data_IF_308150822085
#
_entry.id   IF_308150822085
#
_cell.length_a   1.000
_cell.length_b   1.000
_cell.length_c   1.000
_cell.angle_alpha   90.00
_cell.angle_beta   90.00
_cell.angle_gamma   90.00
#
_symmetry.space_group_name_H-M   'P 1'
#
loop_
_entity.id
_entity.type
_entity.pdbx_description
1 polymer ?
#
# COMPACT_ATOMS: atom_id res chain seq x y z
N UNK A 1 -6.50 4.54 -1.77
CA UNK A 1 -6.52 5.37 -0.36
C UNK A 1 -5.50 6.56 -0.72
N UNK A 2 -4.94 7.94 -0.26
CA UNK A 2 -4.76 8.86 -0.99
C UNK A 2 -3.81 9.44 0.58
N UNK A 3 -2.42 9.11 0.71
CA UNK A 3 -1.64 9.97 1.66
C UNK A 3 -0.64 10.71 1.24
N UNK A 4 -0.66 11.92 2.27
CA UNK A 4 -0.21 13.24 2.55
C UNK A 4 1.13 13.13 2.75
N UNK A 5 2.38 12.95 1.56
CA UNK A 5 4.14 13.20 1.97
C UNK A 5 4.42 14.39 1.93
N UNK A 6 4.72 15.15 2.96
CA UNK A 6 5.55 16.11 2.85
C UNK A 6 6.94 16.41 2.22
N UNK A 7 6.60 17.16 0.85
CA UNK A 7 8.29 17.56 0.02
C UNK A 7 8.58 18.99 0.70
N UNK A 8 10.25 18.56 0.75
CA UNK A 8 11.32 19.52 1.32
C UNK A 8 10.59 20.94 0.63
N UNK A 9 9.84 21.19 -0.30
CA UNK A 9 9.81 22.05 -0.53
C UNK A 9 8.10 22.43 -0.24
N UNK A 10 7.75 22.92 0.85
CA UNK A 10 6.35 23.25 1.29
C UNK A 10 5.11 22.85 0.85
N UNK A 11 5.12 21.83 -0.12
CA UNK A 11 4.19 21.51 -0.69
C UNK A 11 3.82 19.72 -0.09
N UNK A 12 2.28 19.47 -0.16
CA UNK A 12 2.25 18.98 0.35
C UNK A 12 1.61 17.88 -0.67
N UNK A 13 1.97 16.65 -1.01
CA UNK A 13 1.99 15.65 -2.41
C UNK A 13 1.19 14.63 -2.15
N UNK A 14 -0.22 14.23 -2.93
CA UNK A 14 -1.13 13.73 -2.21
C UNK A 14 0.25 12.37 -3.10
N UNK A 15 -0.50 11.18 -2.51
CA UNK A 15 0.25 10.17 -3.22
C UNK A 15 -0.85 8.83 -2.91
N UNK A 16 -1.12 8.20 -4.12
CA UNK A 16 -1.82 6.94 -4.35
C UNK A 16 -0.72 5.54 -3.44
N UNK A 17 -1.06 5.14 -2.24
CA UNK A 17 -0.83 3.83 -1.79
C UNK A 17 -0.94 2.78 -2.35
N UNK A 18 -2.12 2.42 -2.74
CA UNK A 18 -2.37 1.61 -3.30
C UNK A 18 -3.93 2.10 -4.22
N UNK A 19 -3.94 1.60 -5.33
CA UNK A 19 -5.23 1.82 -6.01
C UNK A 19 -5.71 0.46 -6.79
N UNK A 20 -6.98 0.48 -6.57
CA UNK A 20 -7.42 -0.48 -6.65
C UNK A 20 -7.17 -2.29 -6.72
N UNK A 21 -6.54 -2.38 -6.04
CA UNK A 21 -6.00 -3.57 -5.72
C UNK A 21 -7.07 -4.49 -5.48
N UNK A 22 -7.34 -6.16 -6.06
CA UNK A 22 -7.68 -6.75 -5.55
C UNK A 22 -7.38 -8.39 -5.08
N UNK A 23 -7.53 -9.03 -3.90
CA UNK A 23 -6.83 -9.97 -3.32
C UNK A 23 -7.58 -11.48 -3.23
N UNK A 24 -7.49 -12.50 -3.69
CA UNK A 24 -8.36 -13.67 -3.31
C UNK A 24 -8.07 -14.76 -2.90
N UNK A 25 -7.39 -15.08 -1.86
CA UNK A 25 -6.66 -16.39 -1.56
C UNK A 25 -8.01 -17.64 -0.50
N UNK A 26 -7.55 -18.65 -0.99
CA UNK A 26 -8.33 -19.84 -0.61
C UNK A 26 -7.72 -20.09 0.86
N UNK A 27 -8.42 -20.81 2.07
CA UNK A 27 -7.88 -21.38 2.80
C UNK A 27 -6.16 -22.25 2.46
N UNK A 28 -5.69 -22.27 3.85
CA UNK A 28 -4.07 -22.28 3.48
C UNK A 28 -3.10 -22.16 2.49
N UNK A 29 -3.32 -20.77 1.67
CA UNK A 29 -2.62 -20.24 0.68
C UNK A 29 -2.25 -19.14 1.08
N UNK A 30 -0.53 -19.10 1.00
CA UNK A 30 0.36 -18.42 1.29
C UNK A 30 0.54 -17.71 -0.02
N UNK A 31 0.40 -16.22 0.30
CA UNK A 31 0.69 -15.36 -1.23
C UNK A 31 1.96 -14.54 -0.97
N UNK A 32 2.84 -14.45 -1.72
CA UNK A 32 3.79 -13.47 -1.62
C UNK A 32 3.52 -11.82 -2.55
N UNK A 33 4.11 -10.79 -1.72
CA UNK A 33 3.95 -9.37 -2.40
C UNK A 33 5.49 -8.71 -2.72
N UNK A 34 6.07 -8.97 -3.64
CA UNK A 34 6.97 -8.47 -3.91
C UNK A 34 7.23 -6.83 -5.12
N UNK A 35 8.33 -6.00 -5.13
CA UNK A 35 7.96 -4.99 -5.45
C UNK A 35 9.30 -4.03 -5.23
N UNK A 36 9.67 -2.97 -5.52
CA UNK A 36 10.40 -1.84 -5.08
C UNK A 36 10.37 -1.17 -4.09
N UNK A 37 11.20 -0.77 -3.82
CA UNK A 37 11.01 0.35 -2.12
C UNK A 37 10.17 1.79 -2.69
N UNK A 38 8.83 1.52 -1.69
CA UNK A 38 7.83 2.83 -1.38
C UNK A 38 6.65 2.50 -3.00
N UNK A 39 6.97 0.63 -3.47
CA UNK A 39 5.75 0.35 -4.41
C UNK A 39 4.49 -0.02 -3.69
N UNK A 40 4.07 0.53 -2.15
CA UNK A 40 2.61 0.31 -1.59
C UNK A 40 2.83 -1.35 -0.63
N UNK A 41 3.80 -1.98 -0.93
CA UNK A 41 3.35 -3.38 -0.15
C UNK A 41 3.36 -3.57 1.31
N UNK A 42 3.77 -2.91 2.17
CA UNK A 42 3.71 -2.43 3.44
C UNK A 42 2.14 -2.35 3.30
N UNK A 43 2.22 -0.57 3.27
CA UNK A 43 0.53 -0.29 3.07
C UNK A 43 -0.23 -1.34 2.83
N UNK A 44 -0.49 -2.43 1.51
CA UNK A 44 -1.38 -3.16 0.95
C UNK A 44 -1.46 -4.53 2.26
N UNK A 45 -0.41 -4.62 2.68
CA UNK A 45 -0.59 -5.37 3.59
C UNK A 45 -0.75 -5.40 5.01
N UNK A 46 -1.01 -3.94 5.53
CA UNK A 46 -1.24 -3.55 6.45
C UNK A 46 -2.68 -3.26 5.99
N UNK A 47 -3.53 -2.92 5.16
CA UNK A 47 -4.74 -2.68 4.65
C UNK A 47 -5.46 -4.43 4.69
N UNK A 48 -4.82 -5.30 4.50
CA UNK A 48 -5.24 -6.46 4.51
C UNK A 48 -5.39 -7.44 6.02
N UNK A 49 -4.63 -6.70 7.29
CA UNK A 49 -4.50 -7.31 8.28
C UNK A 49 -5.69 -6.09 9.00
N UNK A 50 -5.98 -5.37 8.63
CA UNK A 50 -7.16 -3.83 9.64
C UNK A 50 -6.50 -3.07 10.00
N UNK A 51 -5.17 -2.74 9.68
CA UNK A 51 -4.16 -1.75 10.82
C UNK A 51 -3.53 -0.62 10.13
N UNK A 52 -4.96 -0.08 9.17
CA UNK A 52 -4.79 1.16 8.69
C UNK A 52 -6.27 1.63 8.60
#
# INVERSE_FOLDING_TARGET
>A
MDFQVRSQLFRSLSVRAVDSVSLKLKQNETIGIVGESGSGKTTLGRLALRLL
#
